data_IF_282721534038
#
_entry.id   IF_282721534038
#
_cell.length_a   1.000
_cell.length_b   1.000
_cell.length_c   1.000
_cell.angle_alpha   90.00
_cell.angle_beta   90.00
_cell.angle_gamma   90.00
#
_symmetry.space_group_name_H-M   'P 1'
#
loop_
_entity.id
_entity.type
_entity.pdbx_description
1 polymer ?
#
# COMPACT_ATOMS: atom_id res chain seq x y z
N UNK A 1 -29.10 -3.66 9.78
CA UNK A 1 -29.73 -2.83 11.24
C UNK A 1 -30.63 -2.63 10.60
N UNK A 2 -31.87 -2.70 11.32
CA UNK A 2 -33.29 -2.12 10.95
C UNK A 2 -33.44 -0.37 10.84
N UNK A 3 -34.39 0.22 9.99
CA UNK A 3 -34.76 1.33 9.47
C UNK A 3 -34.99 2.27 10.81
N UNK A 4 -35.78 1.62 11.98
CA UNK A 4 -36.06 2.06 13.05
C UNK A 4 -34.46 2.70 13.84
N UNK A 5 -33.73 1.65 14.10
CA UNK A 5 -32.79 1.77 14.41
C UNK A 5 -31.46 2.63 13.86
N UNK A 6 -31.74 2.67 12.72
CA UNK A 6 -30.76 3.65 11.98
C UNK A 6 -31.34 5.03 12.22
N UNK A 7 -32.78 5.31 11.99
CA UNK A 7 -33.62 6.65 12.58
C UNK A 7 -33.08 7.34 13.94
N UNK A 8 -33.17 5.90 14.69
CA UNK A 8 -32.86 6.14 16.45
C UNK A 8 -31.41 6.99 16.28
N UNK A 9 -30.73 6.26 15.75
CA UNK A 9 -29.21 6.87 15.53
C UNK A 9 -29.00 8.38 14.69
N UNK A 10 -29.58 8.11 13.84
CA UNK A 10 -29.95 10.12 13.36
C UNK A 10 -30.08 10.80 14.15
N UNK A 11 -31.43 10.57 14.94
CA UNK A 11 -31.98 11.51 15.93
C UNK A 11 -30.94 11.82 17.06
N UNK A 12 -30.30 10.56 17.70
CA UNK A 12 -28.76 10.76 18.53
C UNK A 12 -27.79 11.65 17.77
N UNK A 13 -27.48 11.31 17.01
CA UNK A 13 -26.38 12.52 16.22
C UNK A 13 -26.93 14.54 16.04
N UNK A 14 -28.00 13.85 15.70
CA UNK A 14 -28.65 15.22 15.95
C UNK A 14 -28.91 15.95 17.07
N UNK A 15 -29.07 15.44 18.32
CA UNK A 15 -29.25 16.09 19.28
C UNK A 15 -28.09 15.99 20.30
N UNK A 16 -26.88 15.04 19.95
CA UNK A 16 -25.91 15.46 20.35
C UNK A 16 -24.91 15.95 19.52
N UNK A 17 -25.52 16.76 18.65
CA UNK A 17 -24.33 17.34 17.52
C UNK A 17 -23.03 18.26 18.05
N UNK A 18 -23.26 19.01 18.64
CA UNK A 18 -22.21 19.79 19.28
C UNK A 18 -20.96 18.98 20.51
N UNK A 19 -21.64 17.94 20.97
CA UNK A 19 -20.46 17.11 21.99
C UNK A 19 -19.96 16.03 20.83
N UNK A 20 -20.50 15.83 19.45
CA UNK A 20 -19.51 14.73 19.10
C UNK A 20 -18.67 15.67 17.86
N UNK A 21 -18.99 17.00 17.60
CA UNK A 21 -17.99 17.81 17.09
C UNK A 21 -16.84 17.94 17.84
N UNK A 22 -17.51 18.25 19.63
CA UNK A 22 -15.79 18.93 20.26
C UNK A 22 -15.32 17.83 20.19
N UNK A 23 -15.61 16.16 20.61
CA UNK A 23 -14.79 15.23 20.57
C UNK A 23 -14.54 15.08 18.98
N UNK A 24 -14.53 15.06 18.18
CA UNK A 24 -13.93 15.17 17.13
C UNK A 24 -12.68 16.08 16.78
N UNK A 25 -13.29 17.00 17.11
CA UNK A 25 -11.96 18.53 17.13
C UNK A 25 -10.75 17.92 17.87
N UNK A 26 -11.21 17.41 19.62
CA UNK A 26 -10.16 17.18 20.32
C UNK A 26 -8.99 15.88 19.57
N UNK A 27 -9.74 15.11 19.08
CA UNK A 27 -8.74 14.10 17.93
C UNK A 27 -8.64 14.53 16.83
N UNK A 28 -8.94 15.65 16.31
CA UNK A 28 -8.48 15.62 14.75
C UNK A 28 -6.75 16.25 15.15
N UNK A 29 -6.06 16.32 16.14
CA UNK A 29 -4.86 16.85 16.03
C UNK A 29 -4.26 15.54 16.27
N UNK A 30 -4.39 14.43 17.09
CA UNK A 30 -3.65 13.42 16.86
C UNK A 30 -4.15 12.41 15.36
N UNK A 31 -5.04 12.67 15.05
CA UNK A 31 -5.14 12.19 13.39
C UNK A 31 -4.44 12.61 12.56
N UNK A 32 -4.35 13.92 12.46
CA UNK A 32 -2.97 14.83 11.31
C UNK A 32 -1.65 14.59 11.78
N UNK A 33 -1.50 14.71 13.08
CA UNK A 33 -0.01 13.90 13.44
C UNK A 33 0.17 12.57 13.00
N UNK A 34 -0.68 11.48 13.23
CA UNK A 34 -0.80 10.11 12.76
C UNK A 34 -0.62 10.24 11.09
N UNK A 35 -1.84 10.85 10.51
CA UNK A 35 -1.49 10.59 9.13
C UNK A 35 -0.43 11.72 8.07
N UNK A 36 0.13 12.57 8.73
CA UNK A 36 1.45 12.96 8.57
C UNK A 36 2.17 12.05 8.35
N UNK A 37 2.66 11.64 9.87
CA UNK A 37 4.00 10.31 10.20
C UNK A 37 3.77 9.00 8.72
N UNK A 38 2.14 8.82 8.95
CA UNK A 38 2.29 8.06 7.62
C UNK A 38 2.21 7.93 6.31
N UNK A 39 2.01 9.23 5.96
CA UNK A 39 2.22 9.46 4.92
C UNK A 39 3.40 9.76 4.40
N UNK A 40 4.49 10.05 5.25
CA UNK A 40 6.09 9.78 5.00
C UNK A 40 6.65 8.42 5.38
N UNK A 41 5.93 7.52 5.80
CA UNK A 41 6.48 6.32 6.02
C UNK A 41 6.11 5.20 5.49
N UNK A 42 4.90 5.26 4.45
CA UNK A 42 4.35 4.14 3.61
C UNK A 42 5.08 4.64 2.44
N UNK A 43 5.46 5.43 2.18
CA UNK A 43 6.23 5.82 0.73
C UNK A 43 7.36 4.96 0.76
N UNK A 44 8.10 5.39 2.20
CA UNK A 44 9.64 4.77 2.36
C UNK A 44 9.52 3.35 2.39
N UNK A 45 8.58 2.53 3.34
CA UNK A 45 7.94 1.00 3.03
C UNK A 45 8.03 0.63 2.37
N UNK A 46 7.20 0.69 1.37
CA UNK A 46 6.99 0.40 -0.22
C UNK A 46 8.40 0.57 -1.32
N UNK A 47 9.09 1.87 -0.96
CA UNK A 47 10.24 1.86 -1.74
C UNK A 47 11.03 1.03 -0.71
N UNK A 48 11.20 0.16 0.06
CA UNK A 48 11.91 -0.92 0.46
C UNK A 48 11.90 -1.84 -0.08
N UNK A 49 10.41 -2.66 0.04
CA UNK A 49 9.74 -3.49 -0.54
C UNK A 49 10.15 -3.87 -1.72
N UNK A 50 10.03 -2.66 -2.92
CA UNK A 50 9.96 -2.92 -3.95
C UNK A 50 11.64 -2.77 -4.34
N UNK A 51 12.61 -2.34 -3.42
CA UNK A 51 13.65 -2.86 -3.32
C UNK A 51 14.90 -3.52 -3.69
N UNK A 52 13.82 -5.01 -2.28
CA UNK A 52 13.87 -6.19 -2.08
C UNK A 52 14.24 -7.15 -3.44
N UNK A 53 13.68 -6.75 -5.33
CA UNK A 53 13.72 -7.50 -6.06
C UNK A 53 15.19 -6.72 -7.20
N UNK A 54 15.72 -5.81 -6.18
CA UNK A 54 17.06 -5.40 -7.05
C UNK A 54 17.94 -4.99 -5.56
N UNK A 55 19.19 -5.45 -5.26
CA UNK A 55 20.32 -5.42 -4.41
C UNK A 55 21.28 -4.75 -5.20
N UNK A 56 21.02 -3.11 -4.82
CA UNK A 56 22.27 -2.06 -5.23
C UNK A 56 23.29 -2.55 -4.30
N UNK A 57 24.77 -2.88 -4.77
CA UNK A 57 25.44 -3.40 -4.05
C UNK A 57 26.26 -1.75 -3.90
N UNK A 58 26.82 -0.80 -5.25
CA UNK A 58 27.86 0.16 -4.76
C UNK A 58 26.89 1.29 -5.83
N UNK A 59 27.12 2.45 -5.36
CA UNK A 59 26.92 4.16 -6.01
C UNK A 59 27.51 4.59 -6.35
N UNK A 60 28.34 5.25 -6.76
CA UNK A 60 29.10 6.40 -6.75
C UNK A 60 28.18 8.00 -6.17
N UNK A 61 29.50 8.38 -5.63
CA UNK A 61 28.96 9.38 -4.52
C UNK A 61 28.54 10.50 -5.33
N UNK A 62 28.81 10.69 -6.76
CA UNK A 62 28.55 11.64 -8.02
C UNK A 62 27.41 11.92 -8.30
N UNK A 63 26.82 10.85 -7.81
CA UNK A 63 25.17 10.43 -8.69
C UNK A 63 23.87 10.51 -7.32
N UNK A 64 23.17 11.18 -7.82
CA UNK A 64 21.98 11.44 -6.21
C UNK A 64 20.77 11.01 -6.93
N UNK A 65 20.37 10.68 -8.36
CA UNK A 65 19.39 10.04 -8.76
C UNK A 65 19.23 9.86 -9.93
N UNK A 66 19.36 8.24 -10.29
CA UNK A 66 19.47 7.88 -11.39
C UNK A 66 18.36 6.55 -11.32
N UNK A 67 18.30 6.26 -12.96
CA UNK A 67 16.91 5.32 -13.19
C UNK A 67 17.72 4.16 -13.76
N UNK A 68 17.60 2.66 -13.62
CA UNK A 68 17.86 1.89 -13.89
C UNK A 68 16.75 1.39 -14.81
N UNK A 69 17.28 0.71 -16.03
CA UNK A 69 15.42 0.01 -16.74
C UNK A 69 16.75 -0.91 -17.16
N UNK A 70 15.58 -2.16 -16.73
CA UNK A 70 16.70 -3.76 -17.67
C UNK A 70 14.86 -4.33 -18.12
N UNK A 71 15.76 -4.84 -19.23
CA UNK A 71 14.62 -5.87 -20.14
C UNK A 71 15.37 -7.10 -20.57
N UNK A 72 14.02 -7.84 -20.13
CA UNK A 72 14.78 -9.12 -19.91
C UNK A 72 14.38 -9.65 -21.47
N UNK A 73 15.25 -9.91 -22.15
CA UNK A 73 14.97 -10.64 -23.94
C UNK A 73 14.46 -12.46 -23.65
N UNK A 74 13.61 -12.42 -24.35
CA UNK A 74 13.22 -13.93 -24.48
C UNK A 74 14.35 -14.89 -24.89
N UNK A 75 13.90 -16.11 -24.18
CA UNK A 75 15.19 -17.50 -24.36
C UNK A 75 14.57 -18.04 -26.15
N UNK A 76 15.55 -17.97 -27.41
CA UNK A 76 15.47 -18.75 -28.36
C UNK A 76 14.27 -17.77 -28.98
N UNK A 77 14.99 -16.62 -29.81
CA UNK A 77 14.38 -15.98 -30.93
C UNK A 77 14.24 -17.10 -32.33
N UNK A 78 12.94 -18.44 -32.04
CA UNK A 78 12.97 -19.24 -33.08
C UNK A 78 11.69 -18.47 -33.93
N UNK A 79 12.21 -17.24 -34.98
CA UNK A 79 11.50 -16.47 -35.79
C UNK A 79 9.91 -16.93 -36.39
N UNK A 80 9.91 -18.39 -36.46
CA UNK A 80 8.66 -18.88 -37.32
C UNK A 80 7.82 -19.62 -36.44
N UNK A 81 8.03 -19.52 -34.96
CA UNK A 81 6.95 -20.06 -34.08
C UNK A 81 5.63 -18.63 -33.27
N UNK A 82 6.04 -17.60 -33.47
CA UNK A 82 5.49 -16.53 -33.14
C UNK A 82 4.34 -15.85 -33.87
N UNK A 83 3.92 -15.82 -34.87
CA UNK A 83 3.55 -15.70 -36.19
C UNK A 83 2.26 -14.79 -35.74
N UNK A 84 1.24 -14.41 -34.75
CA UNK A 84 0.32 -13.76 -34.86
C UNK A 84 0.74 -12.11 -33.96
N UNK A 85 1.18 -11.95 -33.29
CA UNK A 85 1.31 -10.98 -32.73
C UNK A 85 2.75 -10.11 -33.38
N UNK A 86 3.39 -10.53 -33.72
CA UNK A 86 4.58 -9.97 -34.30
C UNK A 86 4.07 -9.35 -35.93
N UNK A 87 3.12 -10.30 -36.59
CA UNK A 87 2.79 -10.02 -37.60
C UNK A 87 1.65 -9.11 -37.63
N UNK A 88 1.46 -8.31 -36.24
CA UNK A 88 -0.09 -7.30 -36.24
C UNK A 88 0.56 -5.92 -35.98
N UNK A 89 1.94 -6.27 -35.59
CA UNK A 89 2.66 -4.58 -34.87
C UNK A 89 3.58 -4.63 -36.63
N UNK A 90 4.04 -5.45 -37.42
CA UNK A 90 4.61 -5.10 -38.43
C UNK A 90 3.72 -4.39 -39.52
N UNK A 91 2.67 -5.10 -39.61
CA UNK A 91 1.87 -4.07 -40.92
C UNK A 91 0.99 -2.77 -40.14
N UNK A 92 1.54 -2.34 -38.81
CA UNK A 92 1.23 -0.98 -38.34
C UNK A 92 2.38 -0.19 -38.51
N UNK A 93 3.69 -0.17 -38.68
CA UNK A 93 5.23 -0.12 -38.92
C UNK A 93 5.37 0.07 -40.86
N UNK A 94 5.09 -0.15 -41.34
CA UNK A 94 5.16 -0.48 -42.87
C UNK A 94 4.71 0.54 -43.74
N UNK A 95 4.14 1.84 -42.66
CA UNK A 95 3.54 2.81 -43.64
C UNK A 95 4.27 4.07 -43.72
N UNK A 96 5.33 3.63 -43.47
CA UNK A 96 6.39 4.86 -43.35
C UNK A 96 7.60 4.66 -44.39
N UNK A 97 7.88 4.94 -45.45
CA UNK A 97 9.10 5.34 -46.25
C UNK A 97 10.55 4.93 -45.81
N UNK A 98 10.98 4.22 -46.81
CA UNK A 98 12.41 4.14 -47.57
C UNK A 98 13.32 4.69 -47.03
N UNK A 99 14.74 4.70 -47.25
CA UNK A 99 15.30 5.63 -46.98
C UNK A 99 17.05 3.96 -46.95
N UNK A 100 17.81 3.62 -48.36
CA UNK A 100 18.71 3.22 -47.98
C UNK A 100 20.35 4.01 -48.12
N UNK A 101 20.63 3.53 -47.47
CA UNK A 101 22.07 3.33 -48.03
C UNK A 101 23.17 2.75 -46.71
N UNK A 102 23.93 2.56 -47.40
CA UNK A 102 25.03 1.74 -46.86
C UNK A 102 26.15 2.78 -46.11
N UNK A 103 26.79 1.87 -44.93
CA UNK A 103 28.68 1.82 -44.67
C UNK A 103 29.16 0.93 -43.38
N UNK A 104 29.75 0.52 -43.74
CA UNK A 104 30.82 -0.63 -43.46
C UNK A 104 31.23 -0.28 -41.85
N UNK A 105 30.93 -0.82 -40.70
CA UNK A 105 31.71 -1.09 -39.83
C UNK A 105 32.03 -2.45 -38.92
N UNK A 106 33.11 -3.48 -39.45
CA UNK A 106 33.76 -4.48 -39.00
C UNK A 106 32.83 -5.17 -37.46
N UNK A 107 32.95 -6.03 -38.32
CA UNK A 107 32.52 -7.38 -37.61
C UNK A 107 33.13 -7.61 -36.74
N UNK A 108 33.16 -7.35 -35.34
CA UNK A 108 34.03 -7.95 -34.62
C UNK A 108 32.88 -9.24 -34.04
N UNK A 109 34.03 -10.55 -33.65
CA UNK A 109 33.21 -11.32 -33.81
C UNK A 109 32.61 -11.84 -32.22
N UNK A 110 31.80 -11.81 -32.00
CA UNK A 110 31.28 -12.01 -31.15
C UNK A 110 30.84 -13.37 -30.50
N UNK A 111 31.49 -13.93 -29.26
CA UNK A 111 31.61 -15.26 -29.36
C UNK A 111 30.04 -15.91 -28.80
N UNK A 112 28.85 -16.30 -28.89
CA UNK A 112 27.75 -16.91 -28.74
C UNK A 112 28.10 -16.73 -27.38
N UNK A 113 27.55 -15.55 -26.27
CA UNK A 113 27.09 -15.16 -25.13
C UNK A 113 25.63 -14.80 -25.19
N UNK A 114 24.56 -16.13 -24.78
CA UNK A 114 23.01 -15.87 -24.79
C UNK A 114 23.32 -14.50 -24.34
N UNK A 115 22.48 -13.82 -24.86
CA UNK A 115 22.65 -12.34 -24.31
C UNK A 115 21.02 -12.60 -23.40
N UNK A 116 20.61 -12.37 -21.95
CA UNK A 116 19.50 -12.86 -21.45
C UNK A 116 19.09 -11.60 -21.24
N UNK A 117 19.41 -10.34 -21.07
CA UNK A 117 18.93 -8.84 -21.14
C UNK A 117 19.96 -7.68 -21.27
N UNK A 118 19.39 -6.89 -21.27
CA UNK A 118 20.14 -5.35 -21.85
C UNK A 118 19.97 -4.40 -20.75
N UNK A 119 20.74 -3.85 -20.15
CA UNK A 119 20.40 -2.50 -18.41
C UNK A 119 21.00 -1.17 -19.24
N UNK A 120 19.95 0.31 -18.84
CA UNK A 120 20.44 1.29 -19.30
C UNK A 120 20.26 2.11 -18.16
N UNK A 121 21.45 2.61 -17.55
CA UNK A 121 21.38 3.38 -17.03
C UNK A 121 21.18 4.94 -17.13
N UNK A 122 20.39 5.96 -16.60
CA UNK A 122 19.98 6.70 -16.91
C UNK A 122 19.99 8.02 -15.85
N UNK A 123 20.57 9.44 -16.30
CA UNK A 123 19.93 10.62 -14.89
C UNK A 123 18.29 10.66 -14.87
N UNK A 124 17.91 10.64 -13.49
CA UNK A 124 16.18 10.65 -13.52
C UNK A 124 15.44 11.90 -14.64
N UNK A 125 16.19 13.22 -14.89
CA UNK A 125 15.50 14.20 -16.09
C UNK A 125 15.54 14.07 -16.96
N UNK A 126 16.89 12.99 -17.36
CA UNK A 126 17.24 12.43 -18.75
C UNK A 126 16.25 11.72 -19.82
N UNK A 127 15.94 10.83 -18.14
CA UNK A 127 14.82 9.64 -18.52
C UNK A 127 13.50 10.19 -18.88
N UNK A 128 13.23 11.09 -18.06
CA UNK A 128 11.48 11.58 -18.27
C UNK A 128 11.61 11.94 -19.78
N UNK A 129 12.63 12.69 -20.33
CA UNK A 129 12.51 12.50 -21.86
C UNK A 129 12.88 11.96 -22.85
N UNK A 130 13.06 10.73 -22.15
CA UNK A 130 13.22 9.56 -23.72
C UNK A 130 12.35 8.44 -23.33
N UNK A 131 11.91 8.15 -22.19
CA UNK A 131 11.20 7.04 -21.98
C UNK A 131 10.28 6.91 -22.98
N UNK A 132 9.27 7.74 -23.68
CA UNK A 132 8.47 7.49 -25.07
C UNK A 132 9.71 6.38 -25.66
N UNK A 133 10.68 6.16 -26.31
CA UNK A 133 12.14 5.72 -27.22
C UNK A 133 12.06 4.30 -26.40
N UNK A 134 12.18 4.46 -24.91
CA UNK A 134 12.09 3.27 -24.10
C UNK A 134 11.50 1.86 -24.75
N UNK A 135 10.16 2.71 -24.46
CA UNK A 135 8.84 1.74 -25.22
C UNK A 135 8.59 0.99 -26.64
N UNK A 136 9.18 2.46 -27.12
CA UNK A 136 9.40 1.99 -28.74
C UNK A 136 10.69 0.91 -29.21
N UNK A 137 11.42 1.09 -28.63
CA UNK A 137 12.82 0.16 -28.73
C UNK A 137 12.94 -1.09 -28.41
N UNK A 138 11.65 -1.74 -27.53
CA UNK A 138 10.73 -3.13 -27.11
C UNK A 138 10.22 -3.69 -28.25
N UNK A 139 9.84 -2.95 -29.40
CA UNK A 139 8.79 -3.19 -30.29
C UNK A 139 9.38 -3.64 -31.17
N UNK A 140 10.48 -3.75 -31.51
CA UNK A 140 11.30 -4.43 -32.73
C UNK A 140 12.97 -4.71 -32.01
N UNK A 141 14.18 -5.05 -32.70
CA UNK A 141 14.97 -5.43 -31.97
C UNK A 141 15.63 -4.43 -31.21
N UNK A 142 15.94 -4.95 -30.15
CA UNK A 142 16.70 -3.90 -28.34
C UNK A 142 17.97 -3.32 -28.88
N UNK A 143 18.81 -4.33 -29.36
CA UNK A 143 19.98 -3.93 -29.63
C UNK A 143 20.46 -2.84 -30.87
N UNK A 144 19.54 -3.03 -32.29
CA UNK A 144 19.96 -2.36 -33.27
C UNK A 144 18.77 -1.31 -33.76
N UNK A 145 17.87 -1.10 -32.79
CA UNK A 145 16.68 0.23 -34.12
C UNK A 145 16.81 1.40 -33.08
N UNK A 146 16.67 2.32 -34.05
CA UNK A 146 16.78 3.52 -34.10
C UNK A 146 16.90 4.23 -32.97
N UNK A 147 15.76 3.81 -32.08
CA UNK A 147 15.45 4.05 -31.09
C UNK A 147 16.53 3.24 -29.83
N UNK A 148 16.87 2.32 -29.85
CA UNK A 148 17.97 1.88 -29.12
C UNK A 148 19.32 2.41 -28.87
N UNK A 149 19.44 2.57 -30.76
CA UNK A 149 20.62 3.51 -30.60
C UNK A 149 20.95 5.10 -30.01
N UNK A 150 19.58 5.82 -29.60
CA UNK A 150 19.53 6.70 -29.10
C UNK A 150 19.17 6.52 -27.70
N UNK A 151 18.57 5.79 -27.27
CA UNK A 151 18.85 5.28 -25.55
C UNK A 151 20.21 5.00 -25.06
N UNK A 152 20.82 4.28 -26.01
CA UNK A 152 22.59 4.07 -25.76
C UNK A 152 23.28 5.69 -26.03
N UNK A 153 23.06 6.27 -26.69
CA UNK A 153 23.79 7.67 -27.10
C UNK A 153 23.11 8.35 -25.78
N UNK A 154 21.59 8.76 -24.87
CA UNK A 154 21.42 9.42 -23.70
C UNK A 154 22.00 8.76 -22.02
N UNK A 155 22.36 7.55 -22.76
CA UNK A 155 22.55 6.51 -21.27
C UNK A 155 23.61 6.95 -20.80
N UNK A 156 23.48 7.36 -19.23
CA UNK A 156 25.23 7.22 -19.12
C UNK A 156 25.85 6.34 -19.11
N UNK A 157 25.29 4.74 -18.46
CA UNK A 157 26.00 3.60 -18.95
C UNK A 157 24.70 2.37 -19.40
N UNK A 158 25.29 2.08 -20.50
CA UNK A 158 24.57 0.67 -21.26
C UNK A 158 25.34 -0.29 -21.27
N UNK A 159 24.60 -2.22 -20.81
CA UNK A 159 25.60 -2.83 -20.58
C UNK A 159 24.33 -4.09 -21.13
N UNK A 160 24.99 -5.00 -21.76
CA UNK A 160 24.15 -6.74 -22.36
C UNK A 160 24.52 -7.35 -21.28
N UNK A 161 23.33 -7.85 -20.10
CA UNK A 161 23.49 -8.64 -19.32
C UNK A 161 23.33 -10.31 -20.33
N UNK A 162 24.57 -11.19 -19.61
CA UNK A 162 24.65 -12.19 -19.85
C UNK A 162 24.51 -13.54 -19.21
N UNK A 163 24.51 -13.44 -17.94
CA UNK A 163 24.54 -13.68 -16.49
C UNK A 163 23.75 -13.32 -15.46
N UNK A 164 22.99 -13.65 -14.61
CA UNK A 164 22.52 -12.58 -13.34
C UNK A 164 23.63 -13.34 -12.35
N UNK A 165 23.91 -14.30 -12.06
CA UNK A 165 24.75 -14.35 -11.16
C UNK A 165 26.31 -14.29 -10.23
N UNK A 166 26.20 -13.03 -11.45
CA UNK A 166 27.47 -11.84 -11.25
C UNK A 166 26.98 -10.51 -10.92
N UNK A 167 27.58 -9.61 -9.90
CA UNK A 167 27.02 -8.43 -10.10
C UNK A 167 27.26 -7.21 -11.53
N UNK A 168 26.03 -7.03 -12.14
CA UNK A 168 26.38 -5.77 -13.09
C UNK A 168 27.07 -4.66 -12.63
N UNK A 169 28.11 -4.51 -13.44
CA UNK A 169 28.87 -3.14 -13.12
C UNK A 169 28.47 -1.85 -14.27
N UNK A 170 27.83 -0.63 -13.89
CA UNK A 170 27.20 -0.07 -14.95
C UNK A 170 28.50 1.20 -15.04
N UNK A 171 28.96 1.25 -15.77
CA UNK A 171 30.33 2.76 -15.51
C UNK A 171 29.84 3.62 -16.65
N UNK A 172 30.11 4.83 -16.14
CA UNK A 172 30.02 5.98 -17.00
C UNK A 172 31.32 5.86 -18.72
N UNK A 173 31.01 7.10 -19.06
CA UNK A 173 31.93 6.65 -20.53
C UNK A 173 32.99 7.21 -20.34
N UNK A 174 33.43 7.30 -18.98
CA UNK A 174 34.91 7.87 -18.49
C UNK A 174 35.41 6.64 -17.67
N UNK A 175 34.78 5.65 -17.67
CA UNK A 175 34.95 4.56 -17.14
C UNK A 175 34.99 4.58 -15.72
N UNK A 176 34.27 5.24 -15.02
CA UNK A 176 33.84 5.13 -13.64
C UNK A 176 32.87 4.28 -13.32
N UNK A 177 32.89 3.90 -12.04
CA UNK A 177 32.04 3.19 -11.62
C UNK A 177 31.05 4.00 -11.16
N UNK A 178 29.82 3.45 -11.67
CA UNK A 178 28.03 5.05 -11.25
C UNK A 178 27.37 3.72 -10.45
N UNK A 179 27.22 2.20 -11.09
CA UNK A 179 26.34 1.50 -9.62
C UNK A 179 26.52 0.16 -9.75
N UNK A 180 26.72 -0.33 -9.07
CA UNK A 180 27.03 -1.84 -8.75
C UNK A 180 25.89 -3.03 -8.34
N UNK A 181 25.14 -3.86 -9.24
CA UNK A 181 23.67 -4.21 -8.98
C UNK A 181 23.71 -5.70 -8.92
N UNK A 182 23.19 -6.48 -7.93
CA UNK A 182 23.01 -8.35 -8.01
C UNK A 182 21.51 -7.82 -8.95
N UNK A 183 21.42 -8.35 -10.00
CA UNK A 183 20.27 -8.82 -10.23
C UNK A 183 19.43 -10.02 -10.70
N UNK A 184 17.99 -10.22 -10.11
CA UNK A 184 17.56 -11.39 -10.09
C UNK A 184 16.86 -11.64 -11.03
N UNK A 185 16.64 -12.86 -11.96
CA UNK A 185 16.14 -13.50 -12.93
C UNK A 185 14.30 -13.30 -12.99
N UNK A 186 13.95 -11.80 -13.46
CA UNK A 186 12.54 -11.97 -13.54
C UNK A 186 12.15 -12.74 -15.32
N UNK A 187 10.50 -12.70 -15.02
CA UNK A 187 9.63 -13.28 -16.58
C UNK A 187 10.47 -12.35 -18.15
N UNK A 188 10.77 -13.58 -19.04
CA UNK A 188 11.14 -12.88 -20.17
C UNK A 188 10.17 -11.82 -21.07
N UNK A 189 10.79 -11.12 -21.83
CA UNK A 189 9.50 -9.75 -22.27
C UNK A 189 9.34 -8.95 -21.33
N UNK A 190 9.79 -8.72 -19.87
CA UNK A 190 9.44 -7.75 -18.82
C UNK A 190 10.71 -6.48 -19.49
N UNK A 191 10.27 -5.29 -18.74
CA UNK A 191 11.39 -4.36 -18.86
C UNK A 191 10.50 -4.07 -17.28
N UNK A 192 11.61 -4.05 -16.29
CA UNK A 192 11.87 -3.25 -15.21
C UNK A 192 12.51 -1.95 -15.09
N UNK A 193 11.92 -0.76 -14.39
CA UNK A 193 12.21 0.45 -14.09
C UNK A 193 12.44 0.78 -12.53
N UNK A 194 13.84 0.62 -11.85
CA UNK A 194 14.24 0.89 -11.40
C UNK A 194 14.74 2.78 -10.96
N UNK A 195 13.83 3.14 -10.10
CA UNK A 195 13.93 4.23 -9.69
C UNK A 195 15.11 4.29 -8.16
N UNK A 196 16.33 4.68 -8.27
CA UNK A 196 17.30 4.70 -7.38
C UNK A 196 17.58 6.38 -7.35
N UNK A 197 17.37 6.62 -5.66
CA UNK A 197 17.58 7.94 -4.68
C UNK A 197 19.37 7.08 -4.23
N UNK A 198 19.86 8.25 -4.19
CA UNK A 198 20.94 7.88 -3.45
C UNK A 198 20.35 8.61 -1.86
N UNK A 199 20.46 7.40 -1.03
CA UNK A 199 20.21 7.69 0.83
C UNK A 199 21.06 8.55 1.17
N UNK A 200 21.97 9.14 0.50
CA UNK A 200 22.45 9.79 1.09
C UNK A 200 21.82 11.24 2.52
N UNK A 201 20.42 10.75 2.58
CA UNK A 201 20.30 11.48 3.42
C UNK A 201 18.61 10.39 3.87
N UNK A 202 19.13 8.95 4.76
CA UNK A 202 18.50 9.00 5.84
C UNK A 202 18.59 9.69 7.28
N UNK A 203 17.59 11.21 6.59
CA UNK A 203 17.86 12.21 7.14
C UNK A 203 16.65 12.65 8.15
N UNK A 204 17.14 13.33 9.32
CA UNK A 204 16.33 13.45 10.72
C UNK A 204 14.48 13.61 10.16
N UNK A 205 14.19 13.73 9.35
CA UNK A 205 12.80 13.79 8.98
C UNK A 205 12.19 12.11 9.02
N UNK A 206 13.03 11.60 8.76
CA UNK A 206 12.16 9.65 8.72
C UNK A 206 12.17 9.56 10.02
N UNK A 207 13.34 9.36 11.19
CA UNK A 207 12.85 9.08 12.73
C UNK A 207 12.10 10.01 13.10
N UNK A 208 12.09 11.55 12.62
CA UNK A 208 10.37 12.05 13.35
C UNK A 208 9.44 12.09 12.57
N UNK A 209 9.60 11.50 11.46
CA UNK A 209 7.83 10.76 10.96
C UNK A 209 7.92 9.86 11.72
N UNK A 210 8.45 8.80 11.99
CA UNK A 210 7.91 7.40 13.36
C UNK A 210 7.34 8.38 14.24
N UNK A 211 8.31 8.93 14.69
CA UNK A 211 8.32 9.45 16.25
C UNK A 211 6.36 10.60 16.68
N UNK A 212 6.63 10.83 14.62
CA UNK A 212 4.94 11.69 14.87
C UNK A 212 3.93 10.30 14.91
N UNK A 213 4.22 9.58 13.90
CA UNK A 213 3.18 8.57 13.48
C UNK A 213 2.98 7.69 15.15
N UNK A 214 3.78 7.26 15.75
CA UNK A 214 3.63 6.73 16.95
C UNK A 214 2.93 7.23 18.32
N UNK A 215 3.32 8.14 17.92
CA UNK A 215 2.67 9.55 19.01
C UNK A 215 1.10 9.99 18.50
N UNK A 216 1.29 9.77 17.22
CA UNK A 216 -0.52 9.76 16.75
C UNK A 216 -1.33 9.18 16.68
N UNK A 217 -0.48 7.92 17.01
CA UNK A 217 -1.22 6.30 16.80
C UNK A 217 -1.62 6.10 18.69
N UNK A 218 -0.38 6.23 19.51
CA UNK A 218 -1.00 5.94 20.88
C UNK A 218 -1.79 6.92 21.56
N UNK A 219 -1.51 8.36 20.60
CA UNK A 219 -2.80 8.98 21.18
C UNK A 219 -4.09 8.94 21.00
N UNK A 220 -4.37 7.96 19.55
CA UNK A 220 -5.13 7.82 18.95
C UNK A 220 -5.95 6.46 19.73
N UNK A 221 -4.95 5.22 19.97
CA UNK A 221 -5.83 4.27 20.55
C UNK A 221 -5.70 4.40 22.26
N UNK A 222 -5.46 5.05 22.68
CA UNK A 222 -5.81 5.57 24.06
C UNK A 222 -7.09 5.77 24.26
N UNK A 223 -7.85 6.62 22.96
CA UNK A 223 -8.89 7.54 23.20
C UNK A 223 -10.00 7.21 22.96
N UNK A 224 -9.53 5.80 21.78
CA UNK A 224 -11.06 4.86 21.35
C UNK A 224 -11.64 4.59 22.45
N UNK A 225 -11.36 3.97 23.45
CA UNK A 225 -12.17 3.49 24.42
C UNK A 225 -12.69 3.97 25.30
N UNK A 226 -12.44 5.64 25.52
CA UNK A 226 -13.02 6.48 26.21
C UNK A 226 -14.05 7.43 25.08
N UNK A 227 -13.97 7.06 24.39
CA UNK A 227 -14.94 7.86 23.22
C UNK A 227 -16.20 6.92 22.92
N UNK A 228 -15.12 5.16 23.12
CA UNK A 228 -16.83 4.02 23.15
C UNK A 228 -17.35 4.53 24.19
N UNK A 229 -16.58 4.65 25.19
CA UNK A 229 -17.56 4.20 26.44
C UNK A 229 -18.69 5.70 26.64
N UNK A 230 -18.19 7.08 26.56
CA UNK A 230 -18.84 8.02 26.67
C UNK A 230 -20.13 7.78 25.34
N UNK A 231 -19.62 7.46 24.15
CA UNK A 231 -20.63 7.26 23.00
C UNK A 231 -21.95 6.53 23.35
N UNK A 232 -21.19 5.02 23.84
CA UNK A 232 -22.28 4.26 24.49
C UNK A 232 -23.43 4.84 26.03
N UNK A 233 -22.81 5.74 26.46
CA UNK A 233 -23.50 5.98 27.77
C UNK A 233 -24.64 6.77 26.94
N UNK A 234 -24.39 7.56 26.06
CA UNK A 234 -24.98 8.59 24.92
C UNK A 234 -26.16 7.99 24.54
N UNK A 235 -25.72 6.67 23.85
CA UNK A 235 -27.06 5.54 23.02
C UNK A 235 -28.02 4.55 24.17
N UNK A 236 -27.22 4.49 25.51
CA UNK A 236 -28.52 4.35 26.68
C UNK A 236 -29.11 5.62 27.23
N UNK A 237 -29.15 7.41 26.58
CA UNK A 237 -29.68 7.99 27.20
C UNK A 237 -29.11 8.21 28.69
N UNK A 238 -27.83 7.81 29.16
CA UNK A 238 -27.30 8.58 30.60
C UNK A 238 -26.50 9.74 29.93
N UNK A 239 -26.94 10.79 30.09
CA UNK A 239 -26.27 12.21 30.08
C UNK A 239 -25.11 12.68 31.50
N UNK A 240 -23.99 12.14 30.76
CA UNK A 240 -22.71 12.50 31.37
C UNK A 240 -22.28 13.57 31.37
N UNK A 241 -21.51 14.47 32.10
CA UNK A 241 -20.52 15.72 31.91
C UNK A 241 -19.50 15.26 30.78
N UNK A 242 -19.06 16.27 29.98
CA UNK A 242 -17.68 16.15 29.05
C UNK A 242 -16.30 15.69 30.23
N UNK A 243 -16.04 16.07 31.32
CA UNK A 243 -15.08 15.29 31.94
C UNK A 243 -15.26 14.27 32.21
N UNK A 244 -16.15 13.65 31.93
CA UNK A 244 -16.34 12.09 32.16
C UNK A 244 -15.83 11.54 30.99
N UNK A 245 -15.31 11.90 29.82
CA UNK A 245 -14.36 11.50 28.54
C UNK A 245 -13.38 11.19 29.08
N UNK A 246 -12.61 12.16 29.68
CA UNK A 246 -11.25 11.73 30.12
C UNK A 246 -10.76 10.72 31.23
N UNK A 247 -12.12 10.69 31.91
CA UNK A 247 -12.35 9.74 33.10
C UNK A 247 -12.16 8.16 32.43
N UNK A 248 -13.23 8.08 31.58
CA UNK A 248 -13.39 7.02 30.94
C UNK A 248 -12.22 6.82 29.81
N UNK A 249 -11.33 7.44 28.93
CA UNK A 249 -9.98 6.95 28.66
C UNK A 249 -9.04 6.77 29.64
N UNK A 250 -9.00 7.66 30.62
CA UNK A 250 -7.75 6.86 31.67
C UNK A 250 -8.40 5.47 32.16
N UNK A 251 -9.72 5.11 32.42
CA UNK A 251 -10.23 4.04 33.13
C UNK A 251 -9.39 2.64 31.67
N UNK A 252 -9.71 2.89 30.52
CA UNK A 252 -9.74 2.14 29.31
C UNK A 252 -8.62 2.00 28.78
N UNK A 253 -7.23 3.06 28.77
CA UNK A 253 -6.13 3.19 28.90
C UNK A 253 -5.94 2.20 28.14
N UNK A 254 -5.28 1.09 29.01
CA UNK A 254 -4.31 0.13 28.83
C UNK A 254 -4.97 -1.15 27.69
N UNK A 255 -6.44 -1.15 27.90
CA UNK A 255 -6.84 -1.67 27.42
C UNK A 255 -7.02 -1.70 25.92
N UNK A 256 -7.85 -0.30 25.72
CA UNK A 256 -7.78 0.72 24.43
C UNK A 256 -6.44 0.28 23.69
N UNK A 257 -5.20 0.90 24.37
CA UNK A 257 -3.71 0.56 23.81
C UNK A 257 -3.56 -0.58 23.11
N UNK A 258 -3.55 -2.31 24.04
CA UNK A 258 -3.65 -3.17 23.39
C UNK A 258 -4.45 -3.63 22.79
N UNK A 259 -5.91 -4.00 22.67
CA UNK A 259 -6.43 -4.26 21.68
C UNK A 259 -5.97 -3.44 20.09
N UNK A 260 -5.98 -1.44 20.29
CA UNK A 260 -5.55 -1.06 19.26
C UNK A 260 -4.23 -1.40 18.13
N UNK A 261 -3.39 -1.71 19.27
CA UNK A 261 -1.97 -2.59 18.67
C UNK A 261 -2.43 -3.96 18.25
N UNK A 262 -2.75 -4.66 18.69
CA UNK A 262 -3.08 -6.51 18.24
C UNK A 262 -4.19 -5.72 16.89
N UNK A 263 -5.25 -5.12 17.01
CA UNK A 263 -5.72 -5.25 15.74
C UNK A 263 -4.77 -4.68 14.46
N UNK A 264 -3.90 -3.85 14.60
CA UNK A 264 -3.10 -2.67 13.71
C UNK A 264 -2.04 -3.77 12.90
N UNK A 265 -1.45 -4.54 14.05
CA UNK A 265 -0.93 -5.73 13.71
C UNK A 265 -1.07 -7.28 12.63
N UNK A 266 -2.57 -7.03 13.08
CA UNK A 266 -3.35 -8.26 12.51
C UNK A 266 -3.34 -7.21 10.85
N UNK A 267 -3.96 -6.55 11.24
CA UNK A 267 -4.07 -5.78 9.89
C UNK A 267 -2.95 -5.39 8.73
N UNK A 268 -1.70 -5.17 9.47
CA UNK A 268 -0.67 -4.86 8.88
C UNK A 268 -0.51 -6.21 8.21
N UNK A 269 -0.23 -7.13 8.71
CA UNK A 269 0.77 -8.39 8.37
C UNK A 269 -0.80 -9.23 7.38
N UNK A 270 -1.90 -9.05 7.28
CA UNK A 270 -2.95 -9.46 6.07
C UNK A 270 -2.73 -8.64 4.91
N UNK A 271 -2.32 -6.92 4.93
CA UNK A 271 -1.79 -6.47 3.47
C UNK A 271 -0.90 -6.49 3.55
N UNK A 272 0.35 -6.76 4.61
CA UNK A 272 1.85 -6.91 3.55
C UNK A 272 1.60 -8.42 2.99
N UNK A 273 0.63 -9.14 3.11
CA UNK A 273 0.58 -11.15 2.86
C UNK A 273 0.02 -10.45 1.56
N UNK A 274 -0.82 -9.42 1.77
CA UNK A 274 -1.70 -9.58 0.41
C UNK A 274 -0.58 -8.89 -0.69
N UNK A 275 0.11 -7.74 -0.53
CA UNK A 275 0.91 -7.18 -0.86
C UNK A 275 2.14 -8.02 -1.45
N UNK A 276 3.02 -8.86 -0.83
CA UNK A 276 3.65 -9.57 -0.92
C UNK A 276 3.16 -10.96 -2.32
N UNK A 277 2.05 -11.63 -1.81
CA UNK A 277 1.47 -12.62 -3.19
C UNK A 277 1.13 -11.93 -4.58
N UNK A 278 0.84 -10.93 -4.29
CA UNK A 278 0.28 -10.30 -5.42
C UNK A 278 0.96 -9.84 -6.03
N UNK A 279 1.94 -9.23 -5.81
CA UNK A 279 3.31 -8.00 -6.57
C UNK A 279 4.67 -8.64 -6.25
N UNK A 280 4.70 -9.37 -4.99
CA UNK A 280 6.49 -9.89 -5.27
C UNK A 280 6.38 -10.91 -5.70
N UNK A 281 5.82 -12.75 -5.61
CA UNK A 281 5.48 -13.34 -5.91
C UNK A 281 4.92 -13.65 -7.68
N UNK A 282 3.90 -13.08 -8.11
CA UNK A 282 3.53 -12.60 -9.54
C UNK A 282 3.02 -13.71 -9.77
N UNK A 283 3.00 -15.14 -9.53
CA UNK A 283 2.50 -16.25 -10.10
C UNK A 283 1.15 -17.01 -10.20
N UNK A 284 0.64 -17.72 -10.82
CA UNK A 284 -0.92 -17.65 -10.85
C UNK A 284 -0.68 -18.40 -9.79
N UNK A 285 -0.50 -19.49 -8.75
CA UNK A 285 -0.69 -19.78 -7.65
C UNK A 285 -0.61 -18.83 -6.36
N UNK A 286 0.36 -17.86 -6.47
CA UNK A 286 0.59 -16.71 -5.59
C UNK A 286 -0.80 -15.57 -5.66
N UNK A 287 -1.30 -15.59 -6.76
CA UNK A 287 -2.82 -14.86 -6.86
C UNK A 287 -3.97 -15.28 -5.98
N UNK A 288 -4.19 -16.61 -6.45
CA UNK A 288 -4.85 -17.89 -5.20
C UNK A 288 -4.89 -16.97 -4.23
N UNK A 289 -3.60 -17.45 -2.96
CA UNK A 289 -3.26 -16.93 -1.89
C UNK A 289 -3.25 -15.61 -1.40
N UNK A 290 -3.14 -14.65 -2.35
CA UNK A 290 -3.99 -13.15 -2.16
C UNK A 290 -5.09 -13.18 -1.87
N UNK A 291 -5.68 -13.96 -3.11
CA UNK A 291 -7.06 -13.75 -3.07
C UNK A 291 -7.87 -14.03 -1.55
N UNK A 292 -7.25 -15.62 -0.86
CA UNK A 292 -7.80 -15.46 0.24
C UNK A 292 -7.39 -15.04 1.51
N UNK A 293 -6.51 -14.54 1.36
CA UNK A 293 -5.94 -13.70 2.65
C UNK A 293 -6.89 -11.86 2.05
N UNK A 294 -7.52 -11.32 0.89
CA UNK A 294 -8.38 -10.83 1.04
C UNK A 294 -9.44 -10.86 1.54
N UNK A 295 -10.37 -12.35 1.32
CA UNK A 295 -11.29 -12.53 2.46
C UNK A 295 -10.77 -12.73 4.17
N UNK A 296 -9.45 -13.12 4.22
CA UNK A 296 -9.62 -13.21 5.57
C UNK A 296 -9.47 -11.58 6.19
N UNK A 297 -9.04 -10.84 5.57
CA UNK A 297 -9.20 -9.35 6.16
C UNK A 297 -10.16 -8.62 6.23
N UNK A 298 -11.51 -9.09 4.79
CA UNK A 298 -12.55 -8.49 4.87
C UNK A 298 -13.17 -9.30 6.45
N UNK A 299 -13.18 -10.67 6.67
CA UNK A 299 -13.93 -11.72 7.83
C UNK A 299 -13.20 -10.82 8.85
N UNK A 300 -11.77 -10.52 9.38
CA UNK A 300 -11.34 -9.67 10.31
C UNK A 300 -11.78 -8.20 10.61
N UNK A 301 -12.03 -7.57 9.95
CA UNK A 301 -12.75 -6.09 10.08
C UNK A 301 -14.17 -6.15 10.16
N UNK A 302 -15.15 -7.41 9.97
CA UNK A 302 -16.43 -7.96 9.98
C UNK A 302 -16.24 -7.66 12.14
N UNK A 303 -15.06 -8.59 12.36
CA UNK A 303 -14.66 -9.13 13.98
C UNK A 303 -14.61 -7.51 14.62
N UNK A 304 -13.71 -6.92 14.00
CA UNK A 304 -13.47 -5.87 14.45
C UNK A 304 -14.31 -5.11 14.73
N UNK A 305 -15.63 -4.76 14.43
CA UNK A 305 -16.79 -4.31 14.05
C UNK A 305 -17.29 -3.83 15.81
N UNK A 306 -17.12 -4.97 16.06
CA UNK A 306 -17.52 -5.53 17.74
C UNK A 306 -16.80 -5.19 18.53
N UNK A 307 -15.61 -5.32 19.09
CA UNK A 307 -14.69 -5.49 19.64
C UNK A 307 -14.78 -4.22 20.84
N UNK A 308 -14.55 -3.23 19.92
CA UNK A 308 -14.50 -1.86 20.94
C UNK A 308 -15.81 -1.79 21.75
N UNK A 309 -17.46 -2.21 21.07
CA UNK A 309 -18.07 -2.21 21.56
C UNK A 309 -18.54 -3.26 22.98
N UNK A 310 -17.73 -4.42 22.43
CA UNK A 310 -17.83 -5.30 24.11
C UNK A 310 -16.78 -5.06 24.72
N UNK A 311 -15.50 -4.50 24.65
CA UNK A 311 -14.32 -3.88 25.42
C UNK A 311 -14.83 -3.33 26.69
N UNK A 312 -16.25 -2.49 26.18
CA UNK A 312 -16.50 -1.89 27.01
C UNK A 312 -17.53 -1.96 28.03
N UNK A 313 -18.43 -2.75 27.33
CA UNK A 313 -19.81 -3.53 27.65
C UNK A 313 -18.89 -4.34 29.25
N UNK A 314 -18.14 -4.89 28.84
CA UNK A 314 -17.60 -6.17 29.75
C UNK A 314 -15.98 -5.62 30.09
N UNK A 315 -15.91 -4.69 30.96
CA UNK A 315 -14.16 -4.27 31.03
C UNK A 315 -13.85 -4.96 31.74
N UNK A 316 -14.03 -6.47 32.68
CA UNK A 316 -13.46 -7.31 33.14
C UNK A 316 -12.50 -8.35 32.59
N UNK A 317 -13.27 -8.53 31.43
CA UNK A 317 -12.83 -9.60 29.88
C UNK A 317 -11.22 -9.47 29.77
N UNK A 318 -10.64 -10.50 29.99
CA UNK A 318 -9.54 -10.47 29.08
C UNK A 318 -9.71 -10.15 27.54
N UNK A 319 -8.62 -10.01 26.82
CA UNK A 319 -9.09 -9.87 25.89
C UNK A 319 -9.35 -10.62 24.52
N UNK A 320 -8.20 -11.54 25.04
CA UNK A 320 -8.71 -13.10 24.45
C UNK A 320 -10.72 -13.60 24.38
N UNK A 321 -10.65 -13.15 25.37
CA UNK A 321 -12.13 -13.45 25.83
C UNK A 321 -13.40 -12.43 24.96
N UNK A 322 -12.96 -11.09 24.73
CA UNK A 322 -13.41 -9.89 23.77
C UNK A 322 -13.29 -10.27 22.45
N UNK A 323 -12.36 -10.97 21.81
CA UNK A 323 -12.12 -11.51 20.42
C UNK A 323 -12.78 -12.91 20.01
N UNK A 324 -12.80 -13.44 21.29
CA UNK A 324 -14.21 -14.83 21.24
C UNK A 324 -15.47 -13.98 21.14
N UNK A 325 -15.78 -13.30 21.89
CA UNK A 325 -17.04 -12.73 21.98
C UNK A 325 -17.46 -12.11 20.76
N UNK A 326 -16.44 -11.08 20.10
CA UNK A 326 -16.91 -10.50 18.80
C UNK A 326 -16.90 -11.13 17.62
N UNK A 327 -16.04 -12.71 17.50
CA UNK A 327 -16.30 -13.27 16.54
C UNK A 327 -17.50 -14.44 16.88
N UNK A 328 -18.13 -14.27 18.11
CA UNK A 328 -19.57 -15.57 18.00
C UNK A 328 -20.49 -14.50 17.66
N UNK A 329 -20.63 -13.02 18.00
CA UNK A 329 -21.30 -12.14 17.76
C UNK A 329 -21.16 -12.03 16.19
N UNK A 330 -20.06 -11.59 15.69
CA UNK A 330 -20.02 -11.55 14.17
C UNK A 330 -20.57 -12.89 13.17
N UNK A 331 -20.44 -13.77 13.99
CA UNK A 331 -21.23 -15.36 13.13
C UNK A 331 -22.32 -15.32 13.23
N UNK A 332 -22.61 -15.22 14.54
CA UNK A 332 -24.35 -15.22 14.85
C UNK A 332 -25.04 -14.39 14.15
N UNK A 333 -24.69 -13.00 14.05
CA UNK A 333 -25.18 -11.81 13.59
C UNK A 333 -24.37 -11.12 12.15
N UNK A 334 -24.04 -12.61 11.52
CA UNK A 334 -23.52 -11.86 10.23
C UNK A 334 -24.14 -11.20 9.22
N UNK A 335 -25.28 -10.89 8.75
CA UNK A 335 -26.56 -10.61 8.18
C UNK A 335 -26.17 -8.98 8.57
N UNK A 336 -26.32 -8.72 10.20
CA UNK A 336 -26.32 -7.16 10.72
C UNK A 336 -24.78 -6.88 10.81
N UNK A 337 -23.64 -8.06 10.70
CA UNK A 337 -22.43 -7.49 10.69
C UNK A 337 -22.08 -7.10 9.36
N UNK A 338 -22.68 -7.37 8.52
CA UNK A 338 -22.36 -6.57 6.77
C UNK A 338 -23.45 -5.88 6.66
N UNK A 339 -24.35 -5.11 7.52
CA UNK A 339 -25.18 -4.11 6.92
C UNK A 339 -24.52 -2.67 7.73
N UNK A 340 -23.55 -2.91 8.97
CA UNK A 340 -23.17 -2.37 10.04
C UNK A 340 -21.76 -1.73 8.95
N UNK A 341 -21.10 -3.01 8.53
CA UNK A 341 -19.83 -2.95 7.48
C UNK A 341 -19.75 -1.86 6.60
N UNK A 342 -21.20 -1.82 5.67
CA UNK A 342 -21.66 -1.40 4.66
C UNK A 342 -21.91 0.06 5.14
N UNK A 343 -22.64 0.54 6.25
CA UNK A 343 -22.72 1.85 6.81
C UNK A 343 -21.86 2.68 7.28
N UNK A 344 -20.72 1.57 7.72
CA UNK A 344 -19.81 2.15 8.53
C UNK A 344 -18.82 2.58 7.24
N UNK A 345 -18.57 2.19 6.12
CA UNK A 345 -17.80 2.61 4.96
C UNK A 345 -18.79 3.74 4.28
N UNK A 346 -19.88 4.25 4.27
CA UNK A 346 -20.24 5.07 4.37
C UNK A 346 -19.87 6.26 4.99
N UNK A 347 -20.40 5.88 6.54
CA UNK A 347 -20.01 7.36 7.64
C UNK A 347 -18.05 7.53 7.41
N UNK A 348 -17.62 6.44 7.03
CA UNK A 348 -15.73 6.92 6.94
C UNK A 348 -15.79 7.97 5.50
N UNK A 349 -16.39 7.31 4.23
CA UNK A 349 -16.26 8.18 3.91
C UNK A 349 -16.90 9.92 3.85
N UNK A 350 -18.00 9.75 4.33
CA UNK A 350 -19.25 11.35 4.64
C UNK A 350 -17.75 11.85 5.75
N UNK A 351 -17.04 11.29 6.54
CA UNK A 351 -16.28 11.64 7.54
C UNK A 351 -14.85 11.89 6.82
N UNK A 352 -14.67 11.70 5.93
CA UNK A 352 -13.09 12.05 4.84
C UNK A 352 -13.76 13.49 4.64
N UNK A 353 -15.07 13.28 3.61
CA UNK A 353 -15.43 14.80 3.17
C UNK A 353 -15.69 16.05 3.82
N UNK A 354 -16.17 15.80 5.66
CA UNK A 354 -16.24 16.66 6.42
C UNK A 354 -15.18 17.10 6.61
N UNK A 355 -13.51 16.08 6.70
CA UNK A 355 -12.48 16.20 7.29
C UNK A 355 -12.84 16.19 8.49
N UNK A 356 -13.15 14.78 8.88
CA UNK A 356 -13.23 14.36 10.34
C UNK A 356 -14.40 14.79 10.95
N UNK A 357 -15.50 16.09 10.77
CA UNK A 357 -16.22 16.49 11.52
C UNK A 357 -17.34 16.01 12.06
N UNK A 358 -17.73 15.51 11.17
CA UNK A 358 -19.03 14.73 10.99
C UNK A 358 -19.25 13.46 9.93
N UNK A 359 -19.35 12.07 10.33
CA UNK A 359 -19.73 12.03 12.12
C UNK A 359 -18.83 11.96 12.72
N UNK A 360 -17.18 12.22 11.94
CA UNK A 360 -16.29 11.81 12.94
C UNK A 360 -15.95 10.27 13.58
N UNK A 361 -14.90 10.32 14.38
CA UNK A 361 -14.55 9.00 15.57
C UNK A 361 -15.44 8.70 16.75
N UNK A 362 -16.19 10.20 16.91
CA UNK A 362 -17.26 9.72 17.91
C UNK A 362 -18.69 9.42 17.55
N UNK A 363 -18.87 9.76 16.28
CA UNK A 363 -20.22 9.29 15.54
C UNK A 363 -20.19 7.76 15.07
N UNK A 364 -18.83 7.65 14.33
CA UNK A 364 -18.31 6.11 14.21
C UNK A 364 -18.85 5.18 15.09
N UNK A 365 -17.88 5.64 16.68
CA UNK A 365 -18.22 5.06 17.85
C UNK A 365 -19.59 4.98 18.35
N UNK A 366 -20.56 6.14 18.31
CA UNK A 366 -22.04 5.87 18.15
C UNK A 366 -22.89 5.18 17.73
N UNK A 367 -22.20 4.98 15.99
CA UNK A 367 -23.39 3.81 15.24
C UNK A 367 -22.78 2.64 16.05
N UNK A 368 -21.66 1.97 16.03
CA UNK A 368 -20.79 0.97 16.44
C UNK A 368 -21.96 0.61 17.78
N UNK A 369 -21.80 1.66 18.84
CA UNK A 369 -22.65 1.87 20.11
C UNK A 369 -23.91 1.09 19.85
N UNK A 370 -24.48 2.05 18.70
CA UNK A 370 -26.36 1.75 18.40
C UNK A 370 -26.73 0.06 17.79
N UNK A 371 -25.10 -0.39 17.04
CA UNK A 371 -25.28 -1.66 16.33
C UNK A 371 -25.56 -2.67 17.81
N UNK A 372 -24.38 -2.41 18.58
CA UNK A 372 -24.72 -3.30 19.68
C UNK A 372 -26.31 -3.84 20.47
N UNK A 373 -26.45 -2.27 20.96
CA UNK A 373 -27.67 -2.15 21.62
C UNK A 373 -28.76 -2.58 21.10
N UNK A 374 -28.73 -2.62 19.39
CA UNK A 374 -29.72 -3.51 18.44
C UNK A 374 -29.99 -4.75 18.62
N UNK A 375 -28.78 -5.46 18.37
CA UNK A 375 -28.12 -6.76 18.76
C UNK A 375 -28.67 -7.08 20.10
N UNK A 376 -28.41 -6.67 20.83
CA UNK A 376 -28.57 -6.90 22.08
C UNK A 376 -30.38 -7.36 23.08
N UNK A 377 -31.06 -6.61 21.95
CA UNK A 377 -31.95 -6.32 22.22
C UNK A 377 -33.00 -7.47 21.79
N UNK A 378 -32.42 -8.13 20.82
CA UNK A 378 -33.00 -9.48 19.88
C UNK A 378 -32.67 -10.78 20.93
N UNK A 379 -31.98 -10.70 22.23
CA UNK A 379 -31.12 -11.82 22.95
C UNK A 379 -31.81 -11.14 24.12
N UNK A 380 -32.66 -10.23 24.54
CA UNK A 380 -32.77 -10.00 26.10
C UNK A 380 -34.77 -10.52 25.99
N UNK A 381 -35.45 -10.35 25.20
CA UNK A 381 -36.79 -10.71 24.41
C UNK A 381 -37.49 -12.16 25.02
N UNK A 382 -36.54 -12.84 25.13
CA UNK A 382 -36.81 -14.32 25.16
C UNK A 382 -37.19 -14.65 26.63
#
# INVERSE_FOLDING_TARGET
>A
MDRIAFLKFFELMKNNIGKFIVINLLFFVPLIIAVVGASRIIPLAVNFFDSLDVSVVEVSRDYDRLVLVIYYLPAGVDEDKHGFFFKLFRKAGEKGGSLSDSENVIEEKASEREIKGVAYLFDRRVFNRVRKHLFMSFSGDPLSNAHAKLLKKVAISFKSINSFDKPVEMRDRNGNLVMRLMLEPAGEGVAQIFFYKSRRFINIPVYFSIVLFTVGFLLLAISIGGITEFTQRLVFHENRRFSYLFEAMRRHLIHSLVISLFMTLVLTAIITNIYFYMFVMGNGTSVFVAAINVWLFFFMVLIFIWVFPISVINPEDSIVNIFKKAIYLCFDNFNTSLDMFLILILQVVVSVLTLGIVPGISGIMAFLNSGIKEVSSRYVDV
#
